data_IF_333202479772
#
_entry.id   IF_333202479772
#
_cell.length_a   1.000
_cell.length_b   1.000
_cell.length_c   1.000
_cell.angle_alpha   90.00
_cell.angle_beta   90.00
_cell.angle_gamma   90.00
#
_symmetry.space_group_name_H-M   'P 1'
#
loop_
_entity.id
_entity.type
_entity.pdbx_description
1 polymer ?
#
# COMPACT_ATOMS: atom_id res chain seq x y z
N UNK A 1 -28.21 12.03 -65.87
CA UNK A 1 -26.68 11.65 -65.12
C UNK A 1 -27.07 12.37 -63.81
N UNK A 2 -27.02 10.71 -63.46
CA UNK A 2 -26.49 11.16 -61.47
C UNK A 2 -25.68 11.95 -61.05
N UNK A 3 -25.01 12.57 -59.96
CA UNK A 3 -24.46 12.85 -59.11
C UNK A 3 -24.20 14.00 -58.17
N UNK A 4 -25.13 14.06 -56.71
CA UNK A 4 -24.64 13.72 -55.93
C UNK A 4 -24.32 14.38 -54.57
N UNK A 5 -25.44 14.70 -54.08
CA UNK A 5 -25.08 15.94 -52.63
C UNK A 5 -23.99 15.22 -51.91
N UNK A 6 -22.88 16.42 -51.85
CA UNK A 6 -22.04 16.09 -50.49
C UNK A 6 -22.57 16.06 -48.85
N UNK A 7 -22.49 15.17 -48.61
CA UNK A 7 -22.53 15.24 -46.63
C UNK A 7 -21.00 15.78 -46.53
N UNK A 8 -20.91 17.22 -45.72
CA UNK A 8 -19.56 17.47 -45.54
C UNK A 8 -20.08 17.41 -43.83
N UNK A 9 -19.36 16.60 -43.36
CA UNK A 9 -19.02 16.14 -41.83
C UNK A 9 -19.76 16.61 -40.47
N UNK A 10 -20.43 16.31 -39.39
CA UNK A 10 -20.52 17.11 -38.34
C UNK A 10 -18.80 16.82 -37.36
N UNK A 11 -18.58 17.92 -37.15
CA UNK A 11 -16.90 18.27 -36.35
C UNK A 11 -17.55 17.46 -35.20
N UNK A 12 -17.22 16.00 -35.14
CA UNK A 12 -17.43 15.76 -33.64
C UNK A 12 -16.10 16.87 -33.02
N UNK A 13 -16.96 17.07 -31.62
CA UNK A 13 -16.76 17.43 -30.37
C UNK A 13 -15.56 15.98 -29.46
N UNK A 14 -14.34 16.20 -30.04
CA UNK A 14 -13.76 15.40 -28.92
C UNK A 14 -13.73 15.62 -27.45
N UNK A 15 -14.60 15.71 -26.59
CA UNK A 15 -14.69 15.42 -25.56
C UNK A 15 -13.56 14.59 -24.94
N UNK A 16 -12.10 15.36 -24.47
CA UNK A 16 -11.45 15.03 -23.48
C UNK A 16 -11.62 14.04 -22.28
N UNK A 17 -11.67 12.58 -22.21
CA UNK A 17 -11.61 12.22 -20.83
C UNK A 17 -10.53 12.26 -20.50
N UNK A 18 -10.73 13.10 -19.50
CA UNK A 18 -9.61 13.03 -18.26
C UNK A 18 -9.01 11.45 -18.03
N UNK A 19 -7.70 11.69 -17.90
CA UNK A 19 -7.21 10.48 -17.36
C UNK A 19 -7.73 9.99 -15.97
N UNK A 20 -8.77 9.38 -15.76
CA UNK A 20 -8.41 8.51 -14.22
C UNK A 20 -8.03 8.25 -13.84
N UNK A 21 -7.00 8.92 -13.10
CA UNK A 21 -5.87 8.55 -12.01
C UNK A 21 -6.09 7.48 -12.16
N UNK A 22 -5.91 6.05 -12.07
CA UNK A 22 -6.16 4.68 -11.45
C UNK A 22 -5.13 4.62 -9.97
N UNK A 23 -5.54 4.90 -8.92
CA UNK A 23 -5.59 4.51 -8.19
C UNK A 23 -4.88 3.24 -7.67
N UNK A 24 -4.32 2.68 -8.01
CA UNK A 24 -3.37 1.41 -7.73
C UNK A 24 -3.45 0.94 -6.26
N UNK A 25 -5.09 0.16 -5.66
CA UNK A 25 -5.43 -0.31 -4.39
C UNK A 25 -5.26 -1.67 -4.24
N UNK A 26 -5.94 -2.80 -3.48
CA UNK A 26 -6.02 -3.88 -3.30
C UNK A 26 -5.25 -4.69 -2.83
N UNK A 27 -4.08 -4.06 -2.35
CA UNK A 27 -3.20 -5.28 -1.66
C UNK A 27 -3.49 -6.74 -1.49
N UNK A 28 -4.35 -6.77 -0.50
CA UNK A 28 -5.19 -8.12 -0.36
C UNK A 28 -5.64 -8.91 -1.36
N UNK A 29 -5.78 -8.25 -2.63
CA UNK A 29 -6.62 -8.79 -3.65
C UNK A 29 -5.54 -8.77 -4.54
N UNK A 30 -4.36 -8.67 -4.22
CA UNK A 30 -2.83 -8.73 -4.79
C UNK A 30 -2.05 -9.37 -4.27
N UNK A 31 -2.25 -10.49 -3.99
CA UNK A 31 -1.25 -11.43 -3.30
C UNK A 31 -0.51 -11.27 -2.03
N UNK A 32 -1.24 -9.78 -1.01
CA UNK A 32 -0.31 -9.61 0.21
C UNK A 32 -1.21 -10.54 1.40
N UNK A 33 -1.31 -10.79 2.49
CA UNK A 33 -1.49 -11.27 3.50
C UNK A 33 -1.15 -12.56 3.90
N UNK A 34 -1.54 -12.47 5.44
CA UNK A 34 -1.76 -14.15 5.82
C UNK A 34 -2.86 -14.63 5.56
N UNK A 35 -2.77 -15.44 5.08
CA UNK A 35 -3.36 -16.83 3.93
C UNK A 35 -3.79 -17.71 5.22
N UNK A 36 -5.24 -17.60 5.56
CA UNK A 36 -5.41 -18.61 6.78
C UNK A 36 -5.94 -18.48 8.16
N UNK A 37 -4.96 -17.39 8.20
CA UNK A 37 -4.79 -17.36 10.21
C UNK A 37 -4.80 -15.85 10.46
N UNK A 38 -6.14 -15.42 11.12
CA UNK A 38 -6.11 -13.73 11.93
C UNK A 38 -6.26 -12.82 11.04
N UNK A 39 -5.99 -11.62 11.46
CA UNK A 39 -5.88 -10.13 10.52
C UNK A 39 -5.04 -10.17 9.42
N UNK A 40 -5.65 -9.56 8.21
CA UNK A 40 -4.41 -9.98 7.06
C UNK A 40 -3.43 -9.50 6.89
N UNK A 41 -3.03 -8.07 8.27
CA UNK A 41 -2.03 -7.40 8.08
C UNK A 41 -2.04 -6.73 9.49
N UNK A 42 -1.19 -6.32 10.22
CA UNK A 42 -0.90 -6.17 11.22
C UNK A 42 -0.57 -4.49 11.24
N UNK A 43 -1.21 -3.82 12.27
CA UNK A 43 -1.26 -2.05 12.61
C UNK A 43 -0.05 -2.11 14.03
N UNK A 44 0.53 -1.23 13.48
CA UNK A 44 1.91 -0.91 14.81
C UNK A 44 1.26 0.64 15.04
N UNK A 45 1.96 0.29 16.82
CA UNK A 45 2.04 1.80 17.69
C UNK A 45 2.48 3.47 16.96
N UNK A 46 2.47 3.45 15.27
CA UNK A 46 3.49 4.35 15.12
C UNK A 46 2.64 4.23 13.90
N UNK A 47 1.52 4.13 13.60
CA UNK A 47 0.79 4.27 12.45
C UNK A 47 1.24 3.06 11.24
N UNK A 48 2.67 2.55 11.64
CA UNK A 48 2.73 1.60 9.64
C UNK A 48 1.85 0.23 10.10
N UNK A 49 1.46 -0.15 9.16
CA UNK A 49 1.40 -1.58 8.72
C UNK A 49 2.07 -2.17 8.07
N UNK A 50 1.79 -3.68 8.59
CA UNK A 50 2.80 -5.02 8.22
C UNK A 50 2.34 -6.45 7.81
N UNK A 51 2.48 -6.90 6.61
CA UNK A 51 2.46 -8.22 6.18
C UNK A 51 2.98 -8.85 5.05
N UNK A 52 2.88 -10.03 4.68
CA UNK A 52 3.47 -10.58 3.49
C UNK A 52 2.97 -10.63 2.29
N UNK A 53 3.77 -10.29 1.27
CA UNK A 53 3.45 -9.96 -0.03
C UNK A 53 4.50 -10.61 -1.34
N UNK A 54 3.62 -11.41 -1.96
CA UNK A 54 3.97 -11.74 -3.22
C UNK A 54 4.98 -10.80 -4.02
N UNK A 55 6.04 -11.33 -3.91
CA UNK A 55 6.95 -10.16 -5.07
C UNK A 55 6.89 -11.38 -6.87
N UNK A 56 6.39 -10.71 -7.53
CA UNK A 56 5.78 -11.17 -8.69
C UNK A 56 7.09 -11.07 -9.73
N UNK A 57 7.87 -10.72 -9.32
CA UNK A 57 9.26 -10.61 -9.82
C UNK A 57 10.19 -11.63 -9.91
N UNK A 58 10.50 -12.16 -8.70
CA UNK A 58 11.60 -13.34 -8.23
C UNK A 58 10.67 -14.14 -7.43
N UNK A 59 9.28 -14.00 -7.94
CA UNK A 59 8.50 -15.47 -7.44
C UNK A 59 8.63 -15.97 -5.96
N UNK A 60 8.57 -15.07 -4.73
CA UNK A 60 9.40 -14.97 -3.40
C UNK A 60 7.80 -13.86 -2.82
N UNK A 61 7.56 -14.93 -1.66
CA UNK A 61 7.29 -13.95 -0.66
C UNK A 61 8.27 -13.08 0.55
N UNK A 62 7.88 -11.78 0.19
CA UNK A 62 8.76 -11.05 1.23
C UNK A 62 7.93 -10.19 2.62
N UNK A 63 8.43 -10.10 3.63
CA UNK A 63 7.85 -9.16 4.37
C UNK A 63 8.13 -7.51 3.67
N UNK A 64 6.92 -6.90 4.40
CA UNK A 64 6.67 -5.65 4.12
C UNK A 64 6.17 -4.52 4.89
N UNK A 65 6.34 -3.02 4.87
CA UNK A 65 5.59 -2.45 6.15
C UNK A 65 5.68 -1.28 5.04
N UNK A 66 4.50 -0.71 5.36
CA UNK A 66 4.22 1.13 5.07
C UNK A 66 3.90 1.73 6.15
N UNK A 67 4.00 3.14 6.12
CA UNK A 67 4.01 4.16 6.76
C UNK A 67 2.72 4.64 6.55
N UNK A 68 1.37 4.40 7.27
CA UNK A 68 -0.12 4.99 6.67
C UNK A 68 0.14 6.42 7.21
N UNK A 69 0.92 7.06 7.80
CA UNK A 69 1.27 8.70 7.96
C UNK A 69 1.77 9.13 6.44
N UNK A 70 2.09 8.21 5.50
CA UNK A 70 2.02 8.78 3.92
C UNK A 70 0.99 8.21 3.22
N UNK A 71 0.06 8.25 3.60
CA UNK A 71 -0.67 7.50 2.93
C UNK A 71 -2.29 8.22 3.46
N UNK A 72 -2.43 8.82 4.56
CA UNK A 72 -4.09 8.76 5.40
C UNK A 72 -3.71 10.19 6.11
N UNK A 73 -4.26 10.78 5.83
CA UNK A 73 -5.14 12.10 7.13
C UNK A 73 -6.21 12.55 7.58
N UNK A 74 -6.52 13.13 8.67
CA UNK A 74 -7.63 13.38 9.58
C UNK A 74 -8.08 14.85 8.99
N UNK A 75 -9.21 14.76 8.20
CA UNK A 75 -9.79 15.56 7.71
C UNK A 75 -11.40 16.39 8.96
N UNK A 76 -10.72 17.10 9.84
CA UNK A 76 -12.26 17.61 11.10
C UNK A 76 -12.83 16.38 11.38
N UNK A 77 -12.01 15.26 11.58
CA UNK A 77 -12.23 14.00 12.51
C UNK A 77 -12.30 12.96 11.42
N UNK A 78 -12.38 13.11 9.85
CA UNK A 78 -13.02 11.83 8.93
C UNK A 78 -11.25 11.06 8.56
N UNK A 79 -11.10 9.95 8.61
CA UNK A 79 -10.32 9.56 7.78
C UNK A 79 -10.49 9.49 6.50
N UNK A 80 -9.43 9.94 5.65
CA UNK A 80 -9.40 10.08 4.36
C UNK A 80 -7.93 9.62 3.90
N UNK A 81 -8.08 9.29 2.22
CA UNK A 81 -6.64 9.18 1.63
C UNK A 81 -6.10 10.67 1.67
N UNK A 82 -4.70 10.62 1.38
CA UNK A 82 -3.89 11.66 1.57
C UNK A 82 -4.22 12.26 -0.17
N UNK A 83 -5.20 13.58 -0.38
CA UNK A 83 -4.63 13.95 -1.53
C UNK A 83 -3.26 14.85 -2.09
N UNK A 84 -3.09 14.28 -3.54
CA UNK A 84 -1.43 13.96 -3.77
C UNK A 84 -1.54 15.63 -3.50
N UNK A 85 0.14 15.83 -3.32
CA UNK A 85 0.68 17.23 -2.77
C UNK A 85 0.36 17.61 -1.85
N UNK A 86 -0.46 16.82 -0.89
CA UNK A 86 -0.62 17.09 1.13
C UNK A 86 0.19 16.24 1.84
N UNK A 87 0.24 16.89 2.87
CA UNK A 87 1.08 15.52 4.13
C UNK A 87 -0.45 14.80 4.58
N UNK A 88 -0.10 13.64 5.10
CA UNK A 88 -0.72 12.74 5.78
C UNK A 88 -0.90 13.32 7.19
N UNK A 89 -0.32 12.34 8.04
CA UNK A 89 -0.17 12.15 8.90
C UNK A 89 -0.97 12.31 10.35
N UNK A 90 -2.25 10.92 9.94
CA UNK A 90 -3.52 10.94 10.65
C UNK A 90 -2.84 10.68 12.09
N UNK A 91 -1.75 9.60 12.16
CA UNK A 91 -1.83 9.11 13.54
C UNK A 91 -1.30 10.14 14.61
N UNK A 92 -0.82 11.06 14.25
CA UNK A 92 -0.71 12.07 15.32
C UNK A 92 -2.09 13.31 15.89
N UNK A 93 -3.15 13.20 15.54
CA UNK A 93 -4.01 13.62 15.31
C UNK A 93 -5.36 12.32 15.63
N UNK A 94 -5.32 11.08 15.50
CA UNK A 94 -6.21 10.36 15.70
C UNK A 94 -5.50 8.79 16.77
N UNK A 95 -6.69 8.70 18.39
CA UNK A 95 -6.58 7.72 18.95
C UNK A 95 -6.64 6.65 19.15
N UNK A 96 -6.56 5.38 19.99
CA UNK A 96 -7.18 4.03 20.13
C UNK A 96 -7.49 3.10 18.63
N UNK A 97 -6.21 3.49 17.71
CA UNK A 97 -6.78 2.64 16.52
C UNK A 97 -6.45 1.76 16.59
N UNK A 98 -7.28 0.83 15.78
CA UNK A 98 -7.28 -0.42 15.86
C UNK A 98 -7.94 -1.37 14.29
N UNK A 99 -7.24 -2.33 13.63
CA UNK A 99 -7.93 -3.02 12.47
C UNK A 99 -8.79 -4.04 13.13
N UNK A 100 -10.41 -3.74 12.11
CA UNK A 100 -11.15 -5.05 12.16
C UNK A 100 -11.22 -5.20 10.09
N UNK A 101 -10.69 -6.40 10.27
CA UNK A 101 -11.27 -6.98 8.91
C UNK A 101 -9.77 -6.00 7.87
N UNK A 102 -10.22 -5.37 6.90
CA UNK A 102 -9.66 -4.39 6.00
C UNK A 102 -9.31 -2.88 6.18
N UNK A 103 -10.45 -1.93 7.46
CA UNK A 103 -10.57 -1.41 7.76
C UNK A 103 -9.76 -0.89 8.92
N UNK A 104 -9.23 0.43 9.05
CA UNK A 104 -8.14 0.78 9.93
C UNK A 104 -9.92 1.63 11.00
N UNK A 105 -9.70 1.42 12.22
CA UNK A 105 -10.94 2.22 12.72
C UNK A 105 -10.32 3.09 14.08
N UNK A 106 -10.24 4.11 14.41
CA UNK A 106 -9.51 5.27 15.28
C UNK A 106 -11.06 6.66 15.62
N UNK A 107 -10.31 7.05 16.83
CA UNK A 107 -10.94 8.49 17.22
C UNK A 107 -10.60 9.09 16.78
N UNK A 108 -10.64 10.14 15.64
CA UNK A 108 -9.72 11.32 15.16
C UNK A 108 -10.56 12.25 15.48
N UNK A 109 -9.40 13.67 15.90
CA UNK A 109 -9.64 15.08 16.29
C UNK A 109 -10.57 15.40 15.41
N UNK A 110 -11.21 16.24 16.19
CA UNK A 110 -12.28 17.68 14.82
C UNK A 110 -11.38 19.07 15.38
N UNK A 111 -11.95 19.91 14.57
CA UNK A 111 -11.21 21.20 15.21
C UNK A 111 -11.55 21.82 16.36
N UNK A 112 -12.57 21.33 16.51
CA UNK A 112 -13.11 21.69 18.12
C UNK A 112 -12.89 21.32 19.43
N UNK A 113 -11.39 20.10 19.02
CA UNK A 113 -10.55 19.77 19.65
C UNK A 113 -11.51 18.00 20.58
N UNK A 114 -13.07 18.16 20.35
CA UNK A 114 -13.55 16.87 19.94
C UNK A 114 -13.13 15.51 19.66
N UNK A 115 -13.57 14.29 19.87
CA UNK A 115 -13.15 13.13 18.74
C UNK A 115 -14.29 12.70 18.09
N UNK A 116 -13.91 12.18 17.14
CA UNK A 116 -15.26 11.48 16.27
C UNK A 116 -14.31 9.79 15.53
N UNK A 117 -15.74 8.88 15.93
CA UNK A 117 -14.90 7.88 14.91
C UNK A 117 -14.78 7.78 13.78
N UNK A 118 -14.17 7.71 13.36
CA UNK A 118 -13.80 7.27 12.01
C UNK A 118 -13.40 6.51 11.35
N UNK A 119 -13.68 5.26 10.46
CA UNK A 119 -12.91 4.34 9.69
C UNK A 119 -12.42 4.58 7.97
N UNK A 120 -11.65 3.92 7.84
CA UNK A 120 -10.91 3.70 6.31
C UNK A 120 -10.59 2.34 5.97
N UNK A 121 -11.06 1.92 4.88
CA UNK A 121 -11.08 0.76 4.16
C UNK A 121 -9.10 1.29 3.52
N UNK A 122 -8.32 0.47 4.19
CA UNK A 122 -6.76 -0.20 3.77
C UNK A 122 -6.71 -0.66 2.39
N UNK A 123 -7.37 -0.94 2.67
CA UNK A 123 -7.10 -2.37 1.01
C UNK A 123 -7.81 -1.27 -0.04
N UNK A 124 -8.44 -0.35 0.13
CA UNK A 124 -8.89 0.89 -0.87
C UNK A 124 -7.43 1.69 -1.38
N UNK A 125 -7.03 1.71 -0.28
CA UNK A 125 -5.72 2.92 -0.74
C UNK A 125 -3.98 2.09 -0.78
N UNK A 126 -4.02 1.44 -0.40
CA UNK A 126 -2.48 0.66 -0.68
C UNK A 126 -2.48 -0.77 -1.39
N UNK A 127 -1.33 -0.83 -2.30
CA UNK A 127 -1.32 -1.97 -3.26
C UNK A 127 -0.09 -2.66 -2.79
N UNK A 128 -0.41 -4.15 -3.63
CA UNK A 128 1.39 -4.69 -3.63
C UNK A 128 2.00 -4.12 -5.36
N UNK A 129 3.07 -3.10 -4.61
CA UNK A 129 3.92 -3.22 -5.78
C UNK A 129 5.37 -4.08 -5.48
N UNK A 130 4.79 -5.00 -6.41
CA UNK A 130 6.11 -6.28 -6.64
C UNK A 130 6.23 -6.65 -5.49
N UNK A 131 5.73 -7.01 -4.58
CA UNK A 131 6.17 -7.50 -2.96
C UNK A 131 6.39 -5.99 -2.23
N UNK A 132 6.47 -4.62 -1.78
CA UNK A 132 6.31 -3.73 -1.51
C UNK A 132 5.06 -3.52 -0.95
N UNK A 133 4.48 -2.98 0.08
CA UNK A 133 3.07 -2.27 0.21
C UNK A 133 3.48 -1.00 -0.37
N UNK A 134 2.89 -0.46 -1.11
CA UNK A 134 2.49 0.97 -1.32
C UNK A 134 1.37 1.76 -1.46
N UNK A 135 1.25 2.83 -1.15
CA UNK A 135 0.43 3.86 -1.66
C UNK A 135 1.12 5.27 -2.13
N UNK A 136 0.04 5.84 -3.09
CA UNK A 136 0.63 6.89 -4.02
C UNK A 136 1.99 6.85 -4.39
N UNK A 137 2.56 6.20 -5.12
CA UNK A 137 3.70 6.13 -5.48
C UNK A 137 5.05 5.66 -4.55
N UNK A 138 4.43 6.13 -3.48
CA UNK A 138 5.92 5.66 -2.54
C UNK A 138 5.75 4.11 -1.62
N UNK A 139 6.73 3.79 -1.51
CA UNK A 139 7.16 2.69 -0.84
C UNK A 139 7.98 3.08 0.42
N UNK A 140 8.00 2.37 1.56
CA UNK A 140 9.04 2.19 2.61
C UNK A 140 10.18 1.80 1.88
N UNK A 141 11.20 2.70 2.96
CA UNK A 141 12.95 2.47 2.95
C UNK A 141 13.21 1.37 3.87
N UNK A 142 11.98 0.66 4.85
CA UNK A 142 12.51 -0.21 5.63
C UNK A 142 12.31 -1.47 5.03
N UNK A 143 13.26 -2.52 5.22
CA UNK A 143 13.42 -3.91 4.58
C UNK A 143 13.16 -3.97 3.26
N UNK A 144 14.19 -2.72 3.08
CA UNK A 144 14.29 -2.69 1.37
C UNK A 144 14.34 -4.10 1.06
N UNK A 145 13.78 -4.56 -0.06
CA UNK A 145 13.79 -5.63 -0.36
C UNK A 145 14.78 -5.55 -2.48
N UNK A 146 16.12 -6.00 -2.38
CA UNK A 146 16.45 -6.51 -3.67
C UNK A 146 15.93 -7.66 -4.11
N UNK A 147 15.17 -7.22 -5.05
CA UNK A 147 14.55 -8.37 -6.32
C UNK A 147 15.82 -9.14 -6.99
N UNK A 148 16.32 -10.01 -5.84
CA UNK A 148 17.68 -10.52 -6.03
C UNK A 148 18.03 -11.71 -7.15
N UNK A 149 16.72 -12.04 -8.58
CA UNK A 149 16.85 -12.75 -9.27
C UNK A 149 17.22 -11.50 -10.39
N UNK A 150 17.15 -10.04 -9.85
CA UNK A 150 17.62 -8.78 -10.84
C UNK A 150 19.16 -8.00 -10.64
N UNK A 151 19.57 -7.41 -11.12
CA UNK A 151 20.95 -6.60 -10.91
C UNK A 151 20.58 -5.92 -9.66
N UNK A 152 21.10 -4.97 -8.91
CA UNK A 152 21.33 -4.23 -7.71
C UNK A 152 20.35 -3.02 -8.13
N UNK A 153 20.69 -2.30 -9.23
CA UNK A 153 20.09 -1.08 -9.49
C UNK A 153 18.88 -1.21 -10.58
N UNK A 154 18.21 -2.09 -10.64
CA UNK A 154 17.47 -2.52 -11.38
C UNK A 154 15.93 -2.22 -10.63
N UNK A 155 14.94 -1.39 -11.40
CA UNK A 155 13.48 -0.94 -10.70
C UNK A 155 12.85 -1.77 -11.74
N UNK A 156 11.28 -2.46 -11.52
CA UNK A 156 10.38 -2.92 -12.21
C UNK A 156 9.60 -1.97 -13.42
N UNK A 157 10.02 -0.69 -12.94
CA UNK A 157 9.56 0.36 -14.22
C UNK A 157 10.67 1.24 -14.65
N UNK A 158 11.72 0.31 -14.64
CA UNK A 158 12.78 1.55 -15.24
C UNK A 158 13.14 2.84 -14.33
N UNK A 159 12.56 3.26 -13.20
CA UNK A 159 12.73 4.00 -12.41
C UNK A 159 12.48 4.16 -10.90
N UNK A 160 12.95 4.67 -9.67
CA UNK A 160 13.11 4.63 -8.34
C UNK A 160 11.85 4.98 -7.67
N UNK A 161 11.37 4.04 -7.35
CA UNK A 161 9.80 4.59 -6.83
C UNK A 161 10.00 5.51 -5.53
N UNK A 162 9.50 6.70 -5.28
CA UNK A 162 9.27 7.62 -4.02
C UNK A 162 9.33 6.78 -2.72
N UNK A 163 10.77 7.22 -1.86
CA UNK A 163 11.18 6.33 -0.76
C UNK A 163 11.07 6.89 0.34
N UNK A 164 9.69 6.80 1.56
CA UNK A 164 9.72 7.59 2.12
C UNK A 164 9.83 6.87 4.07
N UNK A 165 11.14 7.65 4.33
CA UNK A 165 11.34 7.21 5.95
C UNK A 165 10.94 6.45 6.66
N UNK A 166 10.15 5.05 6.83
CA UNK A 166 9.59 4.23 7.79
C UNK A 166 10.86 3.58 9.09
N UNK A 167 10.51 3.89 10.09
CA UNK A 167 11.30 3.47 11.11
C UNK A 167 11.38 1.83 11.14
N UNK A 168 11.82 1.48 10.83
CA UNK A 168 12.33 -0.36 11.17
C UNK A 168 12.54 -0.98 12.74
N UNK A 169 12.22 -0.45 13.52
CA UNK A 169 12.48 -1.02 14.58
C UNK A 169 11.41 -2.00 15.17
N UNK A 170 11.46 -3.12 14.18
CA UNK A 170 10.74 -4.65 14.49
C UNK A 170 11.62 -5.43 14.71
N UNK A 171 12.50 -5.31 16.15
CA UNK A 171 12.75 -6.97 16.33
C UNK A 171 11.24 -7.81 16.20
N UNK A 172 9.87 -7.25 16.00
CA UNK A 172 8.84 -8.07 15.77
C UNK A 172 9.00 -9.18 14.27
N UNK A 173 9.40 -8.59 13.24
CA UNK A 173 8.75 -9.06 12.04
C UNK A 173 9.97 -10.45 12.15
N UNK A 174 10.87 -10.71 12.62
CA UNK A 174 11.48 -12.16 12.75
C UNK A 174 10.47 -12.95 13.82
N UNK A 175 9.60 -12.16 14.91
CA UNK A 175 9.13 -13.69 15.52
C UNK A 175 7.48 -13.62 14.93
N UNK A 176 7.31 -13.25 13.51
CA UNK A 176 5.91 -13.28 12.87
C UNK A 176 6.27 -13.67 11.88
N UNK A 177 6.97 -14.61 11.57
CA UNK A 177 6.30 -15.80 10.48
C UNK A 177 5.68 -16.52 11.30
N UNK A 178 4.25 -16.79 11.37
CA UNK A 178 2.98 -17.23 12.04
C UNK A 178 4.06 -18.57 11.96
N UNK A 179 3.85 -19.36 13.20
CA UNK A 179 4.63 -20.65 12.82
C UNK A 179 3.66 -21.94 12.14
N UNK A 180 2.85 -20.81 11.10
CA UNK A 180 2.31 -21.50 9.99
C UNK A 180 1.83 -21.16 9.17
N UNK A 181 2.79 -19.72 8.38
CA UNK A 181 3.04 -18.68 7.64
C UNK A 181 2.60 -19.88 6.60
N UNK A 182 1.40 -20.20 5.74
CA UNK A 182 1.19 -21.25 4.62
C UNK A 182 1.49 -20.27 3.50
N UNK A 183 2.79 -20.90 2.55
CA UNK A 183 2.96 -19.31 1.53
C UNK A 183 2.07 -20.61 0.51
N UNK A 184 1.67 -19.89 -0.56
CA UNK A 184 1.10 -19.83 -2.25
C UNK A 184 2.09 -21.00 -2.42
N UNK A 185 1.21 -22.33 -3.19
CA UNK A 185 2.46 -23.36 -3.77
C UNK A 185 3.07 -22.90 -5.24
N UNK A 186 4.49 -23.21 -4.96
CA UNK A 186 5.64 -22.52 -5.63
C UNK A 186 6.44 -21.51 -5.21
N UNK A 187 6.09 -21.25 -4.33
CA UNK A 187 6.60 -19.71 -3.55
C UNK A 187 7.58 -19.84 -2.41
N UNK A 188 8.83 -19.36 -2.48
CA UNK A 188 9.45 -19.43 -1.18
C UNK A 188 9.68 -17.80 -0.49
N UNK A 189 10.19 -18.05 1.05
CA UNK A 189 10.23 -17.10 1.58
C UNK A 189 11.28 -16.38 1.26
N UNK A 190 11.91 -14.78 1.04
CA UNK A 190 12.71 -14.20 0.78
C UNK A 190 13.85 -14.31 2.15
N UNK A 191 14.68 -14.68 1.70
CA UNK A 191 16.13 -15.15 2.69
C UNK A 191 16.77 -14.11 3.39
N UNK A 192 15.98 -12.57 2.84
CA UNK A 192 16.43 -11.51 3.85
C UNK A 192 15.80 -11.30 5.11
N UNK A 193 14.43 -11.99 5.29
CA UNK A 193 14.03 -11.85 7.26
C UNK A 193 14.54 -13.02 7.71
N UNK A 194 15.60 -14.36 7.12
CA UNK A 194 16.51 -14.78 7.81
C UNK A 194 17.65 -14.39 8.54
N UNK A 195 18.01 -13.04 7.19
CA UNK A 195 19.39 -12.73 7.36
C UNK A 195 19.84 -11.86 8.79
N UNK A 196 18.95 -11.08 9.75
CA UNK A 196 18.93 -11.15 11.14
C UNK A 196 19.37 -12.12 12.29
N UNK A 197 19.25 -13.26 11.65
CA UNK A 197 19.72 -14.66 12.56
C UNK A 197 21.21 -14.65 12.49
N UNK A 198 22.14 -13.39 12.25
CA UNK A 198 23.46 -14.23 12.67
C UNK A 198 23.84 -12.64 13.37
N UNK A 199 23.44 -12.83 14.46
CA UNK A 199 24.68 -12.52 15.60
C UNK A 199 24.33 -13.09 17.14
#
# INVERSE_FOLDING_TARGET
MVKLLSLAALKGLVLALGAAKFTQAGFLDDDCGFINDGPQFTLRGDGSITTYCNDKICSTVTFTVINLNDCITNVFGDLQPKAEGQYGNFWKSCKDCHIEGTYIKCQCSKHDGSYKESSLNVNGIVFNWNGYLACHSQVSNCYPMPWRCKPRDWWPEGWRPNVVDTPCDIWQAAMMTPAKLTLPPGLTLSTDLMSGRRA
#
